data_IF_409337954100
#
_entry.id   IF_409337954100
#
_cell.length_a   1.000
_cell.length_b   1.000
_cell.length_c   1.000
_cell.angle_alpha   90.00
_cell.angle_beta   90.00
_cell.angle_gamma   90.00
#
_symmetry.space_group_name_H-M   'P 1'
#
loop_
_entity.id
_entity.type
_entity.pdbx_description
1 polymer ?
#
# COMPACT_ATOMS: atom_id res chain seq x y z
N UNK A 1 25.45 20.42 -41.02
CA UNK A 1 24.73 19.87 -42.49
C UNK A 1 24.42 18.40 -42.38
N UNK A 2 25.65 17.81 -41.71
CA UNK A 2 25.23 16.01 -42.02
C UNK A 2 23.95 15.12 -41.44
N UNK A 3 23.75 15.84 -40.49
CA UNK A 3 22.47 14.85 -39.62
C UNK A 3 21.28 15.82 -39.94
N UNK A 4 21.24 17.05 -40.60
CA UNK A 4 20.47 17.50 -41.49
C UNK A 4 19.68 16.44 -42.93
N UNK A 5 20.64 16.09 -43.22
CA UNK A 5 20.76 14.67 -44.50
C UNK A 5 19.96 13.87 -44.28
N UNK A 6 20.54 13.33 -43.06
CA UNK A 6 20.24 12.09 -42.81
C UNK A 6 19.27 12.01 -41.91
N UNK A 7 18.45 12.64 -41.67
CA UNK A 7 17.06 13.38 -40.57
C UNK A 7 15.94 12.99 -42.15
N UNK A 8 16.32 14.01 -43.53
CA UNK A 8 15.35 14.18 -44.26
C UNK A 8 15.39 12.71 -45.23
N UNK A 9 16.55 12.17 -44.97
CA UNK A 9 16.35 10.98 -46.07
C UNK A 9 15.51 9.77 -45.39
N UNK A 10 15.34 9.93 -43.96
CA UNK A 10 15.10 8.91 -43.11
C UNK A 10 13.38 9.01 -43.47
N UNK A 11 13.14 10.41 -43.04
CA UNK A 11 11.58 11.28 -43.21
C UNK A 11 11.03 10.37 -44.61
N UNK A 12 11.86 10.81 -45.35
CA UNK A 12 11.58 10.43 -47.18
C UNK A 12 10.61 9.37 -47.37
N UNK A 13 12.08 8.52 -46.09
CA UNK A 13 11.47 6.65 -46.32
C UNK A 13 10.85 6.33 -45.57
N UNK A 14 10.40 6.81 -44.34
CA UNK A 14 9.42 6.75 -43.61
C UNK A 14 7.86 7.07 -44.26
N UNK A 15 7.71 8.25 -45.47
CA UNK A 15 6.58 8.90 -45.86
C UNK A 15 5.83 7.64 -46.91
N UNK A 16 7.37 7.38 -47.95
CA UNK A 16 6.69 5.57 -48.59
C UNK A 16 6.14 5.04 -48.07
N UNK A 17 7.14 4.68 -46.83
CA UNK A 17 6.08 3.46 -46.08
C UNK A 17 5.24 3.31 -45.13
N UNK A 18 4.78 4.86 -45.54
CA UNK A 18 3.54 4.79 -44.22
C UNK A 18 2.21 4.46 -43.38
N UNK A 19 2.03 3.16 -44.67
CA UNK A 19 1.37 2.21 -43.76
C UNK A 19 2.22 1.25 -42.98
N UNK A 20 3.32 0.86 -42.84
CA UNK A 20 4.36 0.15 -42.42
C UNK A 20 4.42 1.30 -40.47
N UNK A 21 4.38 2.43 -40.77
CA UNK A 21 4.76 3.24 -40.03
C UNK A 21 3.48 3.39 -38.85
N UNK A 22 1.90 3.24 -39.77
CA UNK A 22 1.01 3.54 -38.77
C UNK A 22 0.43 2.21 -38.44
N UNK A 23 0.65 0.94 -38.78
CA UNK A 23 0.97 -0.34 -37.99
C UNK A 23 2.18 -0.54 -36.61
N UNK A 24 2.81 0.13 -36.85
CA UNK A 24 4.03 -0.01 -35.76
C UNK A 24 3.33 1.23 -34.78
N UNK A 25 2.63 1.64 -35.00
CA UNK A 25 2.39 3.27 -34.35
C UNK A 25 1.30 2.32 -33.40
N UNK A 26 0.47 1.76 -34.35
CA UNK A 26 -0.70 1.15 -33.42
C UNK A 26 -0.21 0.10 -32.15
N UNK A 27 0.94 -0.88 -32.96
CA UNK A 27 0.96 -1.96 -32.14
C UNK A 27 1.85 -0.95 -31.02
N UNK A 28 2.61 -0.11 -31.09
CA UNK A 28 2.70 0.62 -29.75
C UNK A 28 1.59 1.44 -28.89
N UNK A 29 0.55 1.40 -29.19
CA UNK A 29 -0.22 2.00 -28.81
C UNK A 29 -0.96 0.80 -27.55
N UNK A 30 -0.86 -0.16 -28.71
CA UNK A 30 -1.80 -1.76 -27.95
C UNK A 30 -0.50 -2.45 -26.58
N UNK A 31 0.58 -1.95 -26.78
CA UNK A 31 1.80 -2.73 -26.20
C UNK A 31 1.41 -1.21 -25.00
N UNK A 32 1.15 0.05 -24.89
CA UNK A 32 1.07 0.54 -23.84
C UNK A 32 -0.12 0.35 -23.29
N UNK A 33 -1.87 0.20 -23.56
CA UNK A 33 -2.89 -0.12 -23.09
C UNK A 33 -2.38 -1.36 -22.18
N UNK A 34 -1.80 -2.62 -23.03
CA UNK A 34 -2.05 -3.76 -22.06
C UNK A 34 -0.93 -3.93 -21.22
N UNK A 35 0.54 -2.73 -21.70
CA UNK A 35 0.99 -2.33 -19.84
C UNK A 35 0.43 -1.62 -18.83
N UNK A 36 -0.40 -0.27 -18.79
CA UNK A 36 -1.35 0.08 -18.59
C UNK A 36 -2.37 -0.85 -17.66
N UNK A 37 -2.61 -1.88 -17.94
CA UNK A 37 -3.78 -2.44 -17.75
C UNK A 37 -2.94 -4.21 -16.85
N UNK A 38 -1.81 -4.29 -16.99
CA UNK A 38 -0.80 -5.85 -16.09
C UNK A 38 -0.49 -4.73 -15.21
N UNK A 39 -0.19 -3.58 -15.03
CA UNK A 39 0.39 -2.97 -13.70
C UNK A 39 -0.80 -2.80 -12.82
N UNK A 40 -0.84 -3.40 -12.01
CA UNK A 40 -1.62 -3.65 -10.55
C UNK A 40 -1.80 -2.22 -10.37
N UNK A 41 -3.25 -1.47 -10.15
CA UNK A 41 -3.63 -0.33 -9.17
C UNK A 41 -3.19 -0.66 -7.50
N UNK A 42 -2.55 0.56 -7.48
CA UNK A 42 -2.26 0.69 -5.86
C UNK A 42 -2.45 2.13 -5.18
N UNK A 43 -3.27 1.98 -4.03
CA UNK A 43 -3.33 3.16 -3.37
C UNK A 43 -1.84 3.70 -3.15
N UNK A 44 -1.03 4.91 -2.06
CA UNK A 44 -0.16 4.72 -1.50
C UNK A 44 0.68 4.07 -0.67
N UNK A 45 1.79 3.80 -1.15
CA UNK A 45 2.04 2.51 -0.68
C UNK A 45 2.33 2.86 0.96
N UNK A 46 2.03 1.56 1.63
CA UNK A 46 1.88 1.03 3.36
C UNK A 46 3.43 2.19 3.45
N UNK A 47 3.34 2.88 4.67
CA UNK A 47 4.98 3.44 5.15
C UNK A 47 5.51 2.95 6.29
N UNK A 48 7.03 1.84 6.52
CA UNK A 48 7.12 1.34 7.86
C UNK A 48 7.45 2.91 8.66
N UNK A 49 6.60 2.58 9.72
CA UNK A 49 6.62 3.86 10.97
C UNK A 49 7.06 3.28 11.73
N UNK A 50 8.19 2.39 11.62
CA UNK A 50 8.64 1.64 12.98
C UNK A 50 7.64 1.57 14.61
N UNK A 51 6.20 0.97 14.42
CA UNK A 51 5.68 0.62 15.01
C UNK A 51 4.21 0.03 14.68
N UNK A 52 4.08 -0.81 15.59
CA UNK A 52 2.63 -2.12 14.97
C UNK A 52 1.38 -0.74 15.70
N UNK A 53 0.07 -0.99 15.37
CA UNK A 53 -1.14 -1.09 16.19
C UNK A 53 -1.81 -2.10 16.28
N UNK A 54 -2.11 -2.94 17.56
CA UNK A 54 -2.49 -3.83 18.02
C UNK A 54 -4.01 -3.53 18.88
N UNK A 55 -5.06 -4.20 18.08
CA UNK A 55 -6.60 -3.48 18.73
C UNK A 55 -6.92 -4.87 19.41
N UNK A 56 -7.81 -4.86 20.49
CA UNK A 56 -8.40 -6.19 21.07
C UNK A 56 -9.68 -5.20 21.40
N UNK A 57 -10.76 -6.52 21.01
CA UNK A 57 -12.40 -5.87 20.69
C UNK A 57 -12.89 -7.63 21.20
N UNK A 58 -13.26 -7.32 22.43
CA UNK A 58 -13.88 -8.11 23.20
C UNK A 58 -15.87 -8.30 22.87
N UNK A 59 -16.32 -9.58 23.19
CA UNK A 59 -17.66 -9.28 22.90
C UNK A 59 -18.36 -8.18 23.90
N UNK A 60 -19.87 -7.79 23.31
CA UNK A 60 -20.06 -7.01 24.09
C UNK A 60 -20.92 -7.48 25.52
N UNK A 61 -20.72 -6.26 26.74
CA UNK A 61 -21.07 -6.63 27.75
C UNK A 61 -19.68 -7.14 28.73
N UNK A 62 -18.32 -7.50 27.78
CA UNK A 62 -17.19 -7.68 28.67
C UNK A 62 -17.15 -6.38 29.59
N UNK A 63 -16.28 -6.90 30.93
CA UNK A 63 -15.80 -5.75 31.88
C UNK A 63 -14.59 -5.19 31.08
N UNK A 64 -14.16 -3.79 31.87
CA UNK A 64 -13.31 -3.64 31.46
C UNK A 64 -12.13 -4.33 31.67
N UNK A 65 -12.17 -4.97 33.26
CA UNK A 65 -11.12 -5.76 33.82
C UNK A 65 -10.63 -7.36 32.91
N UNK A 66 -11.65 -7.60 32.57
CA UNK A 66 -11.62 -8.70 31.05
C UNK A 66 -10.57 -8.30 30.50
N UNK A 67 -11.14 -6.77 29.90
CA UNK A 67 -10.20 -6.60 28.30
C UNK A 67 -8.62 -6.13 28.77
N UNK A 68 -8.54 -5.69 29.95
CA UNK A 68 -7.37 -5.59 30.82
C UNK A 68 -6.86 -6.90 30.92
N UNK A 69 -7.52 -7.88 31.11
CA UNK A 69 -6.49 -9.24 31.39
C UNK A 69 -5.89 -9.74 29.66
N UNK A 70 -6.93 -8.96 28.66
CA UNK A 70 -6.50 -9.85 27.70
C UNK A 70 -5.12 -8.98 26.57
N UNK A 71 -5.44 -7.51 27.25
CA UNK A 71 -4.49 -6.61 26.60
C UNK A 71 -3.06 -7.22 27.35
N UNK A 72 -2.93 -7.13 28.67
CA UNK A 72 -1.96 -7.50 29.20
C UNK A 72 -1.37 -8.89 28.47
N UNK A 73 -2.11 -9.74 28.52
CA UNK A 73 -1.63 -11.07 27.80
C UNK A 73 -1.08 -10.94 26.11
N UNK A 74 -1.76 -9.62 25.61
CA UNK A 74 -1.09 -9.39 24.09
C UNK A 74 0.42 -8.10 24.51
N UNK A 75 0.52 -7.38 25.69
CA UNK A 75 2.04 -6.90 25.87
C UNK A 75 2.82 -7.85 25.99
N UNK A 76 2.62 -9.08 26.82
CA UNK A 76 3.49 -10.39 27.43
C UNK A 76 4.02 -10.99 25.80
N UNK A 77 3.14 -11.05 24.87
CA UNK A 77 3.64 -11.38 23.93
C UNK A 77 4.35 -10.46 22.68
N UNK A 78 4.04 -9.63 22.65
CA UNK A 78 4.51 -8.54 21.93
C UNK A 78 6.15 -8.41 22.41
N UNK A 79 6.45 -8.07 24.01
CA UNK A 79 7.34 -8.17 24.38
C UNK A 79 8.44 -9.27 24.33
N UNK A 80 7.66 -10.24 24.26
CA UNK A 80 8.14 -11.58 24.10
C UNK A 80 9.08 -11.57 22.65
N UNK A 81 8.55 -10.84 21.46
CA UNK A 81 9.01 -10.91 20.20
C UNK A 81 10.38 -10.09 20.28
N UNK A 82 11.31 -10.93 19.51
CA UNK A 82 12.20 -10.25 19.17
C UNK A 82 12.54 -8.68 17.78
N UNK A 83 13.04 -7.36 18.35
CA UNK A 83 12.65 -6.85 18.33
C UNK A 83 11.90 -5.43 18.43
N UNK A 84 10.90 -5.95 19.49
CA UNK A 84 10.13 -5.07 20.41
C UNK A 84 10.75 -4.65 21.06
N UNK A 85 11.28 -3.46 21.21
CA UNK A 85 11.72 -2.65 22.59
C UNK A 85 10.73 -2.17 23.31
N UNK A 86 9.10 -1.75 23.31
CA UNK A 86 8.53 -0.94 24.17
C UNK A 86 6.78 -1.35 23.47
N UNK A 87 6.30 -1.66 24.43
CA UNK A 87 4.70 -1.55 24.41
C UNK A 87 3.89 -0.77 25.21
N UNK A 88 2.95 0.07 24.69
CA UNK A 88 2.22 1.11 25.53
C UNK A 88 0.67 0.52 24.98
N UNK A 89 -0.27 0.16 25.98
CA UNK A 89 -1.53 -0.40 25.72
C UNK A 89 -2.32 0.83 27.01
N UNK A 90 -3.57 1.03 26.12
CA UNK A 90 -4.88 1.72 26.31
C UNK A 90 -5.86 0.57 26.61
N UNK A 91 -6.30 -0.41 27.84
CA UNK A 91 -7.33 -1.32 27.88
C UNK A 91 -8.71 0.47 28.22
N UNK A 92 -10.21 -0.17 27.54
CA UNK A 92 -10.95 0.67 27.59
C UNK A 92 -10.97 2.00 26.50
N UNK A 93 -9.98 2.00 25.31
CA UNK A 93 -10.11 2.98 24.56
C UNK A 93 -10.09 2.30 23.28
N UNK A 94 -11.58 2.55 22.32
CA UNK A 94 -11.84 2.30 21.25
C UNK A 94 -10.92 2.86 19.62
N UNK A 95 -10.72 2.16 19.18
CA UNK A 95 -10.19 2.91 17.64
C UNK A 95 -11.08 3.01 17.06
N UNK A 96 -12.31 2.86 17.03
CA UNK A 96 -13.47 3.31 16.48
C UNK A 96 -14.04 5.11 17.42
N UNK A 97 -13.30 5.55 16.70
CA UNK A 97 -13.59 7.10 17.36
C UNK A 97 -13.48 7.51 18.62
N UNK A 98 -11.80 6.95 19.35
CA UNK A 98 -11.15 7.33 20.28
C UNK A 98 -12.09 6.84 20.95
N UNK A 99 -13.29 6.62 21.42
CA UNK A 99 -14.14 6.62 22.67
C UNK A 99 -13.91 5.81 23.75
N UNK A 100 -14.28 6.03 25.04
CA UNK A 100 -14.38 4.72 26.20
C UNK A 100 -15.61 3.95 25.73
N UNK A 101 -14.80 2.69 26.29
CA UNK A 101 -15.76 1.62 25.43
C UNK A 101 -14.72 0.25 26.27
N UNK A 102 -15.45 -0.29 27.43
CA UNK A 102 -14.87 -1.31 28.34
C UNK A 102 -14.37 -2.54 27.40
N UNK A 103 -15.05 -2.91 26.66
CA UNK A 103 -14.58 -4.23 25.85
C UNK A 103 -13.52 -3.95 24.65
N UNK A 104 -13.52 -3.13 24.29
CA UNK A 104 -12.00 -2.75 23.35
C UNK A 104 -10.73 -2.01 24.08
N UNK A 105 -10.21 -2.16 23.55
CA UNK A 105 -8.13 -2.04 23.96
C UNK A 105 -7.61 -1.53 22.54
N UNK A 106 -6.19 -0.77 22.92
CA UNK A 106 -5.39 -0.38 21.74
C UNK A 106 -4.00 -0.75 22.26
N UNK A 107 -2.81 -1.08 21.61
CA UNK A 107 -1.53 -1.61 21.90
C UNK A 107 -0.92 -0.83 20.58
N UNK A 108 0.55 -0.23 21.25
CA UNK A 108 1.06 0.30 20.59
C UNK A 108 2.56 -0.43 20.30
#
# INVERSE_FOLDING_TARGET
EYSSNQYQALVKKLIRFSLVVVVVYIALLGGTVSLFKAVPGGFIPQQDKQYLVAIAQLPDAASLDRTESVIKEMENLALATPGVAQTISFPGLSVNGFTNSPNSGIVF
#
